data_IF_094037246234
#
_entry.id   IF_094037246234
#
_cell.length_a   1.000
_cell.length_b   1.000
_cell.length_c   1.000
_cell.angle_alpha   90.00
_cell.angle_beta   90.00
_cell.angle_gamma   90.00
#
_symmetry.space_group_name_H-M   'P 1'
#
loop_
_entity.id
_entity.type
_entity.pdbx_description
1 polymer ?
#
# COMPACT_ATOMS: atom_id res chain seq x y z
N UNK A 1 -28.40 -50.32 0.90
CA UNK A 1 -28.38 -49.22 1.49
C UNK A 1 -27.51 -49.83 2.93
N UNK A 2 -26.22 -49.04 2.75
CA UNK A 2 -25.25 -49.17 3.62
C UNK A 2 -24.41 -47.76 4.09
N UNK A 3 -25.38 -47.74 5.11
CA UNK A 3 -24.60 -46.31 5.78
C UNK A 3 -23.21 -46.20 6.71
N UNK A 4 -22.41 -45.94 6.38
CA UNK A 4 -21.15 -45.96 6.83
C UNK A 4 -21.24 -44.25 7.94
N UNK A 5 -21.24 -44.83 8.96
CA UNK A 5 -21.02 -43.44 9.88
C UNK A 5 -19.78 -42.75 9.79
N UNK A 6 -19.03 -41.91 9.74
CA UNK A 6 -17.89 -41.59 9.75
C UNK A 6 -18.12 -40.42 11.03
N UNK A 7 -17.32 -40.80 12.32
CA UNK A 7 -17.25 -40.07 13.34
C UNK A 7 -15.98 -39.16 13.01
N UNK A 8 -16.64 -37.46 12.75
CA UNK A 8 -15.09 -36.73 13.19
C UNK A 8 -14.74 -36.29 14.90
N UNK A 9 -13.35 -36.26 14.91
CA UNK A 9 -12.81 -36.56 15.99
C UNK A 9 -13.12 -34.92 16.96
N UNK A 10 -12.78 -35.48 18.51
CA UNK A 10 -13.47 -34.54 19.21
C UNK A 10 -12.01 -33.21 19.08
N UNK A 11 -12.25 -32.24 19.41
CA UNK A 11 -11.18 -31.05 18.87
C UNK A 11 -10.44 -31.33 20.30
N UNK A 12 -9.27 -31.89 20.77
CA UNK A 12 -8.26 -31.26 21.38
C UNK A 12 -7.87 -29.75 22.21
N UNK A 13 -8.00 -29.72 23.24
CA UNK A 13 -8.30 -28.24 23.82
C UNK A 13 -6.12 -28.18 24.34
N UNK A 14 -5.67 -27.36 23.55
CA UNK A 14 -4.76 -26.59 24.10
C UNK A 14 -4.96 -25.90 24.55
N UNK A 15 -4.51 -26.34 25.98
CA UNK A 15 -4.00 -25.20 27.18
C UNK A 15 -3.03 -24.48 26.54
N UNK A 16 -3.39 -22.96 26.67
CA UNK A 16 -2.08 -22.21 26.31
C UNK A 16 -1.73 -21.73 28.20
N UNK A 17 -0.88 -22.42 28.66
CA UNK A 17 -0.57 -21.93 30.10
C UNK A 17 0.40 -20.23 29.82
N UNK A 18 0.53 -19.31 30.04
CA UNK A 18 0.77 -18.15 30.32
C UNK A 18 1.06 -17.64 31.18
N UNK A 19 1.95 -18.38 32.19
CA UNK A 19 2.62 -17.88 33.44
C UNK A 19 3.15 -16.54 33.36
N UNK A 20 2.56 -15.93 34.61
CA UNK A 20 3.05 -13.94 34.20
C UNK A 20 4.50 -13.96 34.90
N UNK A 21 5.51 -13.06 34.19
CA UNK A 21 6.43 -12.41 34.64
C UNK A 21 6.19 -11.13 34.53
N UNK A 22 5.78 -10.15 35.77
CA UNK A 22 5.55 -9.25 36.36
C UNK A 22 7.41 -9.15 36.94
N UNK A 23 8.11 -8.27 36.60
CA UNK A 23 9.03 -7.26 37.19
C UNK A 23 9.64 -6.24 36.33
N UNK A 24 9.58 -5.15 36.28
CA UNK A 24 10.11 -4.11 37.17
C UNK A 24 11.12 -3.79 36.28
N UNK A 25 10.89 -1.87 36.14
CA UNK A 25 11.56 -0.89 35.71
C UNK A 25 12.40 -0.51 35.96
N UNK A 26 14.13 -0.72 35.77
CA UNK A 26 15.13 0.31 35.99
C UNK A 26 14.85 1.62 36.00
N UNK A 27 15.27 2.62 36.69
CA UNK A 27 14.70 3.76 37.14
C UNK A 27 16.01 4.68 36.14
N UNK A 28 15.67 5.68 35.57
CA UNK A 28 16.66 6.95 35.20
C UNK A 28 17.30 7.97 35.45
N UNK A 29 18.33 8.28 36.50
CA UNK A 29 18.97 9.93 36.66
C UNK A 29 19.30 10.42 35.66
N UNK A 30 19.26 11.37 34.82
CA UNK A 30 19.58 12.55 34.76
C UNK A 30 20.99 13.00 33.98
N UNK A 31 20.54 13.33 32.57
CA UNK A 31 21.36 14.32 32.69
C UNK A 31 20.37 15.88 31.48
N UNK A 32 20.24 16.31 31.87
CA UNK A 32 19.58 18.13 31.74
C UNK A 32 20.27 18.61 30.64
N UNK A 33 19.86 19.56 29.49
CA UNK A 33 19.98 20.67 29.11
C UNK A 33 20.72 20.21 27.28
N UNK A 34 20.47 20.16 26.03
CA UNK A 34 20.08 21.66 26.08
C UNK A 34 18.65 22.13 25.26
N UNK A 35 17.93 23.32 25.52
CA UNK A 35 16.51 23.79 24.77
C UNK A 35 17.04 23.62 23.31
N UNK A 36 15.70 23.34 22.29
CA UNK A 36 15.35 24.28 21.27
C UNK A 36 13.73 23.92 20.47
N UNK A 37 13.08 24.83 21.19
CA UNK A 37 11.58 24.76 21.34
C UNK A 37 11.89 25.05 19.48
N UNK A 38 11.84 24.38 18.30
CA UNK A 38 11.01 25.34 17.58
C UNK A 38 9.73 25.61 16.68
N UNK A 39 9.76 26.49 17.50
CA UNK A 39 7.98 27.23 17.23
C UNK A 39 7.78 27.03 15.80
N UNK A 40 7.89 26.49 14.92
CA UNK A 40 7.61 25.90 13.66
C UNK A 40 6.18 26.78 13.14
N UNK A 41 6.25 27.59 12.29
CA UNK A 41 4.86 28.48 12.19
C UNK A 41 4.97 27.24 10.86
N UNK A 42 3.43 26.81 10.46
CA UNK A 42 2.82 26.13 9.59
C UNK A 42 2.70 26.72 8.24
N UNK A 43 4.28 27.33 7.75
CA UNK A 43 3.68 28.09 6.44
C UNK A 43 4.16 26.84 5.20
N UNK A 44 2.67 26.41 4.81
CA UNK A 44 2.59 24.92 3.85
C UNK A 44 3.58 25.79 2.74
N UNK A 45 4.88 24.67 2.84
CA UNK A 45 5.67 24.62 2.03
C UNK A 45 5.28 22.78 1.55
N UNK A 46 4.74 23.12 0.41
CA UNK A 46 4.07 22.00 -0.70
C UNK A 46 5.87 21.71 -0.87
N UNK A 47 6.28 20.80 -0.38
CA UNK A 47 7.49 19.81 -0.85
C UNK A 47 7.09 19.50 -2.16
N UNK A 48 7.39 20.23 -3.15
CA UNK A 48 7.27 19.73 -4.23
C UNK A 48 8.53 18.49 -4.70
N UNK A 49 8.80 17.28 -3.77
CA UNK A 49 9.09 16.34 -4.19
C UNK A 49 9.74 16.24 -5.69
N UNK A 50 10.91 16.37 -5.88
CA UNK A 50 11.55 16.52 -7.36
C UNK A 50 11.20 14.90 -7.66
N UNK A 51 10.69 14.53 -8.63
CA UNK A 51 10.39 13.57 -8.93
C UNK A 51 11.90 12.73 -9.65
N UNK A 52 12.30 11.74 -9.01
CA UNK A 52 13.60 10.70 -9.07
C UNK A 52 13.97 10.45 -10.72
N UNK A 53 15.35 11.21 -10.79
CA UNK A 53 15.37 10.47 -12.31
C UNK A 53 15.14 9.01 -13.34
N UNK A 54 15.43 7.98 -11.92
CA UNK A 54 14.93 6.62 -12.36
C UNK A 54 13.44 6.51 -12.77
N UNK A 55 12.89 7.23 -12.03
CA UNK A 55 11.38 7.09 -12.59
C UNK A 55 10.81 7.81 -13.40
N UNK A 56 11.52 9.44 -14.59
CA UNK A 56 11.30 9.45 -15.23
C UNK A 56 11.67 8.38 -16.54
N UNK A 57 12.79 7.91 -16.26
CA UNK A 57 12.95 6.78 -17.42
C UNK A 57 12.16 5.65 -16.92
N UNK A 58 11.86 4.77 -16.09
CA UNK A 58 10.79 3.81 -15.73
C UNK A 58 9.52 4.35 -16.61
N UNK A 59 9.02 6.03 -16.67
CA UNK A 59 8.01 6.24 -16.95
C UNK A 59 7.56 6.33 -18.34
N UNK A 60 8.66 6.38 -19.09
CA UNK A 60 9.18 6.59 -20.54
C UNK A 60 8.72 4.98 -21.03
N UNK A 61 9.95 4.00 -20.69
CA UNK A 61 9.38 2.77 -20.72
C UNK A 61 8.01 2.17 -20.53
N UNK A 62 6.71 2.86 -19.35
CA UNK A 62 6.01 2.33 -19.43
C UNK A 62 4.71 2.92 -20.17
N UNK A 63 5.47 4.39 -21.06
CA UNK A 63 4.74 4.82 -22.16
C UNK A 63 4.54 4.00 -23.12
N UNK A 64 5.57 3.66 -23.57
CA UNK A 64 5.73 2.68 -24.60
C UNK A 64 5.10 1.26 -24.35
N UNK A 65 5.38 0.98 -23.09
CA UNK A 65 5.20 -0.51 -23.04
C UNK A 65 3.35 -0.50 -23.34
N UNK A 66 2.73 0.44 -22.66
CA UNK A 66 1.17 0.58 -22.68
C UNK A 66 0.70 1.12 -23.66
N UNK A 67 1.35 1.99 -25.03
CA UNK A 67 1.22 2.47 -25.89
C UNK A 67 0.45 3.71 -25.28
N UNK A 68 1.19 4.71 -24.13
CA UNK A 68 0.67 6.28 -23.99
C UNK A 68 0.86 6.64 -24.61
N UNK A 69 0.34 7.98 -24.81
CA UNK A 69 0.56 9.17 -25.86
C UNK A 69 0.67 10.62 -24.62
N UNK A 70 1.70 10.71 -23.87
CA UNK A 70 1.68 12.42 -23.47
C UNK A 70 2.57 13.30 -24.28
N UNK A 71 2.48 14.21 -24.53
CA UNK A 71 3.39 15.42 -24.84
C UNK A 71 4.22 16.08 -23.74
N UNK A 72 5.24 15.19 -23.70
CA UNK A 72 6.36 15.73 -22.78
C UNK A 72 6.40 17.25 -22.29
N UNK A 73 6.38 17.80 -21.56
CA UNK A 73 6.26 19.48 -20.89
C UNK A 73 5.20 19.87 -21.04
N UNK A 74 4.13 19.40 -21.33
CA UNK A 74 2.29 19.23 -20.76
C UNK A 74 2.00 19.43 -19.54
N UNK A 75 1.48 20.19 -19.00
CA UNK A 75 0.62 19.67 -17.54
C UNK A 75 0.54 18.25 -17.64
N UNK A 76 -0.15 17.72 -18.71
CA UNK A 76 -0.72 16.77 -18.54
C UNK A 76 0.17 15.34 -18.28
N UNK A 77 1.62 15.18 -19.15
CA UNK A 77 2.71 14.84 -18.54
C UNK A 77 3.22 14.79 -17.43
N UNK A 78 3.29 15.61 -17.16
CA UNK A 78 3.75 16.09 -15.06
C UNK A 78 2.73 15.41 -14.36
N UNK A 79 1.46 15.82 -14.72
CA UNK A 79 0.67 14.99 -13.79
C UNK A 79 0.59 13.60 -13.54
N UNK A 80 0.95 13.06 -14.99
CA UNK A 80 1.02 11.27 -15.10
C UNK A 80 2.18 10.66 -14.62
N UNK A 81 3.13 11.77 -14.94
CA UNK A 81 4.77 11.05 -14.06
C UNK A 81 4.89 11.19 -12.50
N UNK A 82 3.68 12.35 -11.75
CA UNK A 82 3.89 12.44 -10.39
C UNK A 82 2.95 10.79 -10.12
N UNK A 83 1.66 10.94 -10.50
CA UNK A 83 0.87 9.72 -9.86
C UNK A 83 1.87 8.54 -10.42
N UNK A 84 2.19 8.24 -11.63
CA UNK A 84 3.07 6.81 -12.02
C UNK A 84 4.49 6.86 -10.52
N UNK A 85 5.13 7.84 -10.39
CA UNK A 85 6.05 7.88 -9.04
C UNK A 85 5.58 7.40 -8.00
N UNK A 86 4.17 8.49 -7.55
CA UNK A 86 4.02 7.57 -6.50
C UNK A 86 3.50 5.75 -6.23
N UNK A 87 3.19 5.39 -7.60
CA UNK A 87 2.95 3.82 -7.93
C UNK A 87 4.24 3.21 -7.78
N UNK A 88 4.76 3.72 -8.15
CA UNK A 88 6.31 3.05 -8.57
C UNK A 88 6.84 2.89 -7.25
N UNK A 89 7.16 3.98 -6.65
CA UNK A 89 7.51 3.31 -5.08
C UNK A 89 6.79 2.96 -3.83
N UNK A 90 5.19 2.86 -4.25
CA UNK A 90 4.78 2.25 -3.40
C UNK A 90 4.70 0.76 -4.25
N UNK A 91 4.93 -0.14 -5.03
CA UNK A 91 5.43 -0.70 -5.62
C UNK A 91 6.62 -1.52 -5.05
N UNK A 92 7.77 -0.27 -5.39
CA UNK A 92 9.37 -0.93 -4.51
C UNK A 92 9.43 -1.04 -3.19
N UNK A 93 8.39 -0.35 -2.32
CA UNK A 93 8.63 -0.58 -1.02
C UNK A 93 7.44 -1.93 -0.30
N UNK A 94 6.94 -2.42 -1.20
CA UNK A 94 6.32 -3.79 -1.01
C UNK A 94 7.17 -4.51 -1.31
N UNK A 95 8.24 -4.45 -2.61
CA UNK A 95 8.88 -5.72 -2.85
C UNK A 95 10.39 -5.84 -2.07
N UNK A 96 10.31 -4.56 -1.20
CA UNK A 96 11.62 -4.50 -0.60
C UNK A 96 11.20 -4.97 0.74
N UNK A 97 10.28 -5.57 1.16
CA UNK A 97 9.41 -6.48 2.61
C UNK A 97 10.08 -7.89 2.41
N UNK A 98 10.98 -8.20 4.07
CA UNK A 98 11.31 -9.82 3.72
C UNK A 98 10.16 -10.49 3.98
N UNK A 99 10.37 -11.75 3.50
CA UNK A 99 9.21 -12.42 3.47
C UNK A 99 8.53 -12.36 2.44
N UNK A 100 8.40 -11.44 1.65
CA UNK A 100 7.50 -11.44 0.49
C UNK A 100 6.90 -12.72 -0.13
N UNK A 101 5.46 -12.40 0.07
CA UNK A 101 5.07 -14.35 -0.85
C UNK A 101 4.51 -13.61 -2.79
N UNK A 102 4.82 -12.55 -3.28
CA UNK A 102 4.20 -12.01 -4.07
C UNK A 102 5.10 -10.45 -4.71
N UNK A 103 5.55 -10.41 -6.08
CA UNK A 103 6.26 -9.13 -6.13
C UNK A 103 5.08 -8.00 -6.60
N UNK A 104 5.17 -6.64 -6.70
CA UNK A 104 4.11 -5.79 -6.79
C UNK A 104 4.62 -5.06 -8.37
N UNK A 105 4.35 -5.38 -9.28
CA UNK A 105 4.32 -4.56 -10.58
C UNK A 105 3.60 -3.26 -10.92
N UNK A 106 4.00 -2.75 -11.86
CA UNK A 106 3.17 -1.41 -12.43
C UNK A 106 2.13 -2.21 -13.48
N UNK A 107 1.27 -1.15 -13.60
CA UNK A 107 0.40 -1.92 -14.62
C UNK A 107 -0.39 -0.48 -15.81
N UNK A 108 -1.42 -0.81 -16.34
CA UNK A 108 -1.43 0.70 -17.02
C UNK A 108 -2.34 1.04 -17.06
N UNK A 109 -3.18 0.72 -15.22
CA UNK A 109 -3.79 1.87 -14.65
C UNK A 109 -2.36 2.62 -13.62
N UNK A 110 -1.64 2.59 -13.78
CA UNK A 110 -0.38 2.99 -12.64
C UNK A 110 -0.43 4.64 -12.64
N UNK A 111 -0.88 5.12 -13.78
CA UNK A 111 -1.01 6.57 -14.36
C UNK A 111 -2.62 7.52 -13.89
N UNK A 112 -3.29 6.46 -13.38
CA UNK A 112 -4.58 7.11 -13.17
C UNK A 112 -5.14 7.53 -12.03
N UNK A 113 -5.84 8.56 -11.71
CA UNK A 113 -5.84 9.47 -10.21
C UNK A 113 -7.28 8.13 -10.02
N UNK A 114 -7.53 8.15 -8.21
CA UNK A 114 -8.39 7.56 -7.61
C UNK A 114 -9.79 7.51 -8.38
N UNK A 115 -10.23 8.30 -9.33
CA UNK A 115 -11.34 9.16 -9.43
C UNK A 115 -11.91 8.33 -10.98
N UNK A 116 -10.60 8.67 -11.72
CA UNK A 116 -10.76 7.83 -13.26
C UNK A 116 -10.82 6.38 -12.63
N UNK A 117 -9.90 5.90 -11.50
CA UNK A 117 -10.31 4.45 -11.99
C UNK A 117 -11.51 3.60 -11.18
N UNK A 118 -12.35 4.67 -10.63
CA UNK A 118 -13.37 4.43 -10.12
C UNK A 118 -14.33 3.79 -11.23
N UNK A 119 -13.89 4.68 -12.00
CA UNK A 119 -14.84 4.87 -13.20
C UNK A 119 -14.39 3.58 -14.08
N UNK A 120 -13.21 3.05 -14.02
CA UNK A 120 -13.26 1.79 -14.35
C UNK A 120 -13.86 0.31 -13.99
N UNK A 121 -14.07 0.69 -12.92
CA UNK A 121 -14.77 -0.32 -11.99
C UNK A 121 -15.91 -0.88 -12.28
N UNK A 122 -16.26 -2.35 -13.18
CA UNK A 122 -17.56 -2.67 -13.47
C UNK A 122 -18.25 -3.43 -12.40
N UNK A 123 -17.97 -3.23 -11.60
CA UNK A 123 -18.79 -3.95 -10.49
C UNK A 123 -19.69 -3.02 -9.60
N UNK A 124 -20.66 -2.59 -9.83
CA UNK A 124 -21.45 -1.86 -9.37
C UNK A 124 -22.44 -2.15 -8.03
N UNK A 125 -21.98 -3.23 -7.48
CA UNK A 125 -22.11 -3.69 -5.84
C UNK A 125 -23.66 -4.38 -5.82
N UNK A 126 -24.26 -4.23 -6.92
CA UNK A 126 -25.57 -4.76 -7.09
C UNK A 126 -25.89 -6.35 -7.95
N UNK A 127 -24.92 -7.12 -7.27
CA UNK A 127 -25.52 -8.54 -7.73
C UNK A 127 -26.80 -8.81 -7.05
N UNK A 128 -28.07 -8.15 -7.31
CA UNK A 128 -29.49 -8.80 -6.39
C UNK A 128 -29.12 -10.34 -6.89
N UNK A 129 -29.34 -11.20 -5.89
CA UNK A 129 -29.86 -12.69 -6.27
C UNK A 129 -31.03 -11.86 -6.58
N UNK A 130 -31.79 -12.08 -8.04
CA UNK A 130 -33.17 -12.55 -7.91
C UNK A 130 -33.82 -13.97 -7.68
N UNK A 131 -33.91 -14.25 -6.48
CA UNK A 131 -34.42 -14.92 -5.68
C UNK A 131 -35.85 -15.40 -6.58
N UNK A 132 -35.96 -16.38 -7.24
CA UNK A 132 -37.10 -16.30 -8.00
C UNK A 132 -38.34 -16.69 -7.10
N UNK A 133 -39.38 -16.05 -7.62
CA UNK A 133 -40.40 -16.18 -7.10
C UNK A 133 -41.34 -17.60 -7.61
#
# INVERSE_FOLDING_TARGET
>A
MSKMNFMPAKPTRFKRANSGNSRALPTEPSMKLVAAAILSLATGASIEEAVPGNHIAAFHSFIDQHGKNYKKGTHEYFKRLTIFSDRLHRAEAINSRPGRLWTAGVSPLADLTPEELSQKKGWAGFASPTRGM
#
